data_IF_083709931250
#
_entry.id   IF_083709931250
#
_cell.length_a   1.000
_cell.length_b   1.000
_cell.length_c   1.000
_cell.angle_alpha   90.00
_cell.angle_beta   90.00
_cell.angle_gamma   90.00
#
_symmetry.space_group_name_H-M   'P 1'
#
loop_
_entity.id
_entity.type
_entity.pdbx_description
1 polymer ?
#
# COMPACT_ATOMS: atom_id res chain seq x y z
N UNK A 1 -2.91 2.07 22.23
CA UNK A 1 -2.92 1.86 20.67
C UNK A 1 -1.53 2.78 20.79
N UNK A 2 -0.62 2.42 19.79
CA UNK A 2 0.79 3.29 18.97
C UNK A 2 1.04 2.99 17.94
N UNK A 3 1.47 4.01 17.05
CA UNK A 3 1.44 3.74 15.39
C UNK A 3 3.13 3.87 15.64
N UNK A 4 3.42 2.98 14.43
CA UNK A 4 4.95 3.03 14.23
C UNK A 4 5.25 2.79 12.65
N UNK A 5 5.71 3.83 12.02
CA UNK A 5 6.06 3.96 10.55
C UNK A 5 7.29 2.43 10.28
N UNK A 6 6.81 1.81 9.44
CA UNK A 6 7.79 1.01 9.14
C UNK A 6 8.27 0.59 7.73
N UNK A 7 9.63 1.42 7.32
CA UNK A 7 10.08 1.98 6.36
C UNK A 7 10.78 0.36 5.11
N UNK A 8 9.77 -0.59 4.92
CA UNK A 8 9.99 -1.74 4.17
C UNK A 8 10.69 -1.79 2.69
N UNK A 9 11.00 -0.77 2.57
CA UNK A 9 12.18 -0.31 1.26
C UNK A 9 12.31 0.71 0.54
N UNK A 10 12.96 0.94 -0.68
CA UNK A 10 12.86 2.32 -1.59
C UNK A 10 13.17 1.82 -2.77
N UNK A 11 12.72 2.15 -3.61
CA UNK A 11 12.27 1.95 -5.18
C UNK A 11 12.36 3.69 -5.82
N UNK A 12 12.66 3.27 -7.53
CA UNK A 12 12.29 4.35 -8.20
C UNK A 12 11.32 3.77 -9.09
N UNK A 13 10.78 4.44 -9.76
CA UNK A 13 9.46 5.09 -10.29
C UNK A 13 9.55 6.09 -12.01
N UNK A 14 9.11 5.68 -12.90
CA UNK A 14 8.75 6.88 -13.98
C UNK A 14 7.81 7.59 -13.69
N UNK A 15 8.61 8.70 -13.15
CA UNK A 15 7.74 10.31 -12.83
C UNK A 15 6.56 10.74 -13.76
N UNK A 16 6.93 10.38 -15.37
CA UNK A 16 5.62 10.58 -15.84
C UNK A 16 4.30 9.52 -16.03
N UNK A 17 4.50 8.06 -15.23
CA UNK A 17 3.77 7.34 -14.63
C UNK A 17 3.15 7.58 -13.50
N UNK A 18 4.06 8.11 -13.05
CA UNK A 18 3.31 8.75 -11.11
C UNK A 18 2.41 10.03 -11.72
N UNK A 19 2.56 10.80 -12.72
CA UNK A 19 1.83 12.04 -12.60
C UNK A 19 1.39 11.73 -13.97
N UNK A 20 0.71 10.66 -14.77
CA UNK A 20 0.21 10.83 -15.91
C UNK A 20 0.38 12.02 -16.71
N UNK A 21 -1.07 12.39 -17.39
CA UNK A 21 -1.44 13.99 -18.16
C UNK A 21 -0.30 15.10 -17.23
N UNK A 22 0.10 15.09 -16.57
CA UNK A 22 0.33 16.01 -15.84
C UNK A 22 2.21 16.68 -16.44
N UNK A 23 2.07 17.90 -16.63
CA UNK A 23 3.41 18.38 -17.65
C UNK A 23 4.58 17.92 -16.21
N UNK A 24 5.56 17.50 -16.90
CA UNK A 24 7.15 17.64 -15.98
C UNK A 24 7.24 18.94 -15.14
N UNK A 25 6.97 20.13 -15.87
CA UNK A 25 7.89 21.01 -15.47
C UNK A 25 6.99 21.61 -14.19
N UNK A 26 5.59 20.75 -13.76
CA UNK A 26 5.02 20.84 -12.36
C UNK A 26 5.16 19.93 -11.65
N UNK A 27 4.98 18.65 -11.68
CA UNK A 27 5.02 17.61 -10.90
C UNK A 27 6.75 17.47 -10.35
N UNK A 28 7.81 18.04 -11.36
CA UNK A 28 9.45 17.79 -11.37
C UNK A 28 9.87 18.90 -9.71
N UNK A 29 8.58 19.90 -9.72
CA UNK A 29 8.95 20.60 -8.74
C UNK A 29 9.05 20.24 -6.98
N UNK A 30 7.72 19.06 -7.04
CA UNK A 30 7.74 18.12 -5.68
C UNK A 30 8.28 17.16 -5.72
N UNK A 31 8.64 16.31 -6.89
CA UNK A 31 8.92 14.73 -7.27
C UNK A 31 9.90 14.97 -7.80
N UNK A 32 11.49 15.34 -7.71
CA UNK A 32 12.66 15.62 -8.63
C UNK A 32 12.98 14.40 -9.34
N UNK A 33 12.80 14.53 -10.63
CA UNK A 33 13.60 12.92 -11.06
C UNK A 33 14.51 13.13 -11.77
N UNK A 34 15.39 11.92 -12.02
CA UNK A 34 16.70 11.96 -12.77
C UNK A 34 17.00 12.11 -13.58
N UNK A 35 17.79 11.46 -14.63
CA UNK A 35 18.20 11.76 -15.91
C UNK A 35 17.55 10.65 -16.78
N UNK A 36 16.74 9.66 -15.78
CA UNK A 36 15.88 8.81 -16.69
C UNK A 36 15.00 8.42 -16.40
N UNK A 37 14.64 10.25 -16.05
CA UNK A 37 13.05 10.19 -15.61
C UNK A 37 12.59 9.51 -13.82
N UNK A 38 12.83 9.17 -13.43
CA UNK A 38 12.65 8.50 -12.35
C UNK A 38 12.55 9.30 -11.20
N UNK A 39 11.45 9.14 -10.22
CA UNK A 39 11.81 9.82 -9.04
C UNK A 39 11.65 8.85 -7.58
N UNK A 40 12.25 9.22 -6.71
CA UNK A 40 12.58 8.48 -5.70
C UNK A 40 11.00 7.94 -4.91
N UNK A 41 10.39 6.88 -4.52
CA UNK A 41 9.63 6.41 -4.02
C UNK A 41 9.98 5.11 -2.85
N UNK A 42 8.94 5.26 -1.88
CA UNK A 42 9.40 4.62 -0.60
C UNK A 42 8.20 3.49 -0.79
N UNK A 43 8.53 2.37 0.08
CA UNK A 43 7.46 1.67 0.61
C UNK A 43 7.31 1.66 2.24
N UNK A 44 6.46 2.79 2.32
CA UNK A 44 5.90 2.76 4.08
C UNK A 44 4.83 1.91 4.33
N UNK A 45 4.80 0.97 5.15
CA UNK A 45 3.90 0.64 5.92
C UNK A 45 3.64 1.23 6.79
N UNK A 46 2.17 1.18 8.00
CA UNK A 46 2.16 1.43 8.99
C UNK A 46 1.68 0.37 10.46
N UNK A 47 2.50 -0.07 11.18
CA UNK A 47 1.98 -1.18 12.27
C UNK A 47 1.38 -0.35 13.23
N UNK A 48 0.10 -0.80 13.70
CA UNK A 48 -0.75 -0.20 14.78
C UNK A 48 -0.37 -1.62 15.72
N UNK A 49 0.12 -1.15 16.89
CA UNK A 49 -0.12 -1.55 17.99
C UNK A 49 -0.81 -1.50 19.02
N UNK A 50 -2.21 -2.18 19.42
CA UNK A 50 -3.20 -2.28 20.09
C UNK A 50 -3.66 -3.58 21.16
N UNK A 51 -3.14 -3.02 22.25
CA UNK A 51 -2.79 -4.39 23.44
C UNK A 51 -2.62 -5.40 22.43
N UNK A 52 -3.05 -6.43 22.41
CA UNK A 52 -2.20 -7.97 21.68
C UNK A 52 -2.34 -8.06 20.54
N UNK A 53 -3.03 -6.93 20.18
CA UNK A 53 -2.91 -6.79 18.30
C UNK A 53 -1.82 -6.53 17.73
N UNK A 54 -1.47 -6.74 16.78
CA UNK A 54 -0.46 -6.00 15.71
C UNK A 54 -0.95 -6.15 14.35
N UNK A 55 -1.45 -5.07 14.10
CA UNK A 55 -1.63 -4.70 12.80
C UNK A 55 -0.57 -4.39 11.72
N UNK A 56 -0.45 -4.69 11.11
CA UNK A 56 0.55 -4.16 9.63
C UNK A 56 -0.29 -4.13 8.47
N UNK A 57 0.19 -2.60 8.07
CA UNK A 57 -0.96 -2.31 7.10
C UNK A 57 0.26 -2.31 5.32
N UNK A 58 0.23 -3.08 4.92
CA UNK A 58 0.77 -3.03 3.47
C UNK A 58 2.24 -3.75 4.05
N UNK A 59 2.83 -4.15 3.01
CA UNK A 59 4.52 -4.79 3.43
C UNK A 59 5.27 -4.96 2.47
N UNK A 60 5.38 -4.05 1.33
CA UNK A 60 6.16 -3.09 0.93
C UNK A 60 6.53 -4.22 -0.42
N UNK A 61 7.12 -4.84 -1.28
CA UNK A 61 7.70 -5.05 -2.74
C UNK A 61 8.29 -6.58 -2.24
N UNK A 62 8.80 -6.83 -0.81
CA UNK A 62 9.38 -7.91 -0.59
C UNK A 62 10.90 -8.14 -1.32
N UNK A 63 11.55 -9.25 -1.25
CA UNK A 63 12.90 -9.58 -1.50
C UNK A 63 12.93 -11.01 -2.45
N UNK A 64 11.98 -11.42 -2.93
CA UNK A 64 12.25 -12.80 -3.65
C UNK A 64 11.58 -12.83 -5.01
N UNK A 65 11.67 -11.87 -5.80
CA UNK A 65 12.16 -11.39 -6.86
C UNK A 65 12.92 -11.47 -7.69
N UNK A 66 13.55 -11.79 -8.79
CA UNK A 66 14.45 -11.95 -9.90
C UNK A 66 14.92 -10.46 -9.88
N UNK A 67 16.72 -10.66 -9.87
CA UNK A 67 17.81 -9.03 -9.91
C UNK A 67 16.98 -8.14 -11.22
N UNK A 68 16.97 -9.34 -12.13
CA UNK A 68 15.79 -8.17 -13.85
C UNK A 68 14.72 -7.73 -12.99
N UNK A 69 13.53 -8.58 -11.99
CA UNK A 69 12.60 -7.57 -12.02
C UNK A 69 12.81 -6.23 -10.78
N UNK A 70 13.67 -6.67 -10.27
CA UNK A 70 13.95 -5.41 -8.91
C UNK A 70 15.38 -4.33 -9.58
N UNK A 71 15.92 -4.60 -10.98
CA UNK A 71 16.25 -3.79 -11.88
C UNK A 71 15.53 -2.75 -12.95
N UNK A 72 14.39 -3.03 -12.91
CA UNK A 72 13.34 -2.03 -13.16
C UNK A 72 12.80 -1.10 -12.60
N UNK A 73 13.28 -1.21 -10.72
CA UNK A 73 12.33 -0.68 -9.81
C UNK A 73 13.78 0.21 -9.10
N UNK A 74 14.94 0.26 -9.60
CA UNK A 74 16.11 0.85 -9.07
C UNK A 74 16.17 1.17 -7.53
N UNK A 75 16.27 0.12 -6.97
CA UNK A 75 16.27 -0.32 -5.28
C UNK A 75 17.19 0.56 -4.66
N UNK A 76 17.22 1.52 -4.00
CA UNK A 76 18.26 2.21 -3.02
C UNK A 76 17.82 2.27 -1.58
N UNK A 77 19.26 2.78 -1.12
CA UNK A 77 18.18 2.97 0.57
C UNK A 77 19.00 1.60 1.58
N UNK A 78 19.15 1.98 2.14
CA UNK A 78 19.46 0.53 3.41
C UNK A 78 17.97 -0.07 4.34
N UNK A 79 16.90 0.55 4.12
CA UNK A 79 15.65 0.32 4.43
C UNK A 79 14.85 -0.78 4.37
N UNK A 80 14.41 -2.25 4.98
CA UNK A 80 13.70 -2.69 4.61
C UNK A 80 12.70 -3.64 5.67
N UNK A 81 11.54 -4.16 5.73
CA UNK A 81 10.48 -4.25 6.31
C UNK A 81 11.34 -5.26 7.92
N UNK A 82 12.34 -6.37 7.64
CA UNK A 82 12.52 -6.95 8.86
C UNK A 82 13.43 -6.07 9.67
N UNK A 83 14.32 -5.34 9.30
CA UNK A 83 14.88 -3.73 10.01
C UNK A 83 14.42 -3.52 10.48
N UNK A 84 12.87 -2.59 10.28
CA UNK A 84 12.19 -1.31 10.70
C UNK A 84 11.42 -2.57 11.28
N UNK A 85 10.69 -3.65 11.34
CA UNK A 85 10.36 -3.76 12.43
C UNK A 85 11.55 -4.44 13.89
N UNK A 86 12.13 -5.01 13.64
CA UNK A 86 13.06 -5.09 14.49
C UNK A 86 13.78 -3.61 15.71
N UNK A 87 13.76 -2.38 14.65
CA UNK A 87 13.75 -1.17 15.13
C UNK A 87 12.86 -1.00 16.35
N UNK A 88 11.26 -1.20 15.60
CA UNK A 88 10.29 -0.79 16.57
C UNK A 88 10.41 -1.33 17.60
N UNK A 89 11.07 -2.88 17.61
CA UNK A 89 11.02 -3.78 18.90
C UNK A 89 10.16 -5.09 18.49
N UNK A 90 9.77 -5.29 17.11
CA UNK A 90 8.83 -6.46 16.61
C UNK A 90 10.21 -7.44 16.15
N UNK A 91 8.95 -8.82 15.94
CA UNK A 91 9.61 -9.78 14.65
C UNK A 91 8.27 -9.72 13.69
N UNK A 92 8.37 -10.51 12.54
CA UNK A 92 7.29 -10.83 11.46
C UNK A 92 6.39 -12.23 12.68
N UNK A 93 6.75 -12.61 13.29
CA UNK A 93 5.85 -13.90 14.33
C UNK A 93 4.86 -12.85 15.58
N UNK A 94 5.19 -11.61 15.87
CA UNK A 94 4.72 -11.01 16.62
C UNK A 94 3.17 -10.68 15.54
N UNK A 95 3.21 -9.97 14.70
CA UNK A 95 2.28 -9.95 13.75
C UNK A 95 0.98 -10.86 13.76
N UNK A 96 -0.16 -10.15 14.12
CA UNK A 96 -1.14 -10.70 14.27
C UNK A 96 -2.51 -10.86 13.12
N UNK A 97 -1.82 -9.34 12.72
CA UNK A 97 -2.78 -9.01 11.29
C UNK A 97 -1.77 -8.38 10.62
N UNK A 98 -2.19 -8.54 8.76
CA UNK A 98 -1.77 -7.73 7.62
C UNK A 98 -3.04 -7.47 6.90
N UNK A 99 -3.27 -6.40 7.26
CA UNK A 99 -4.30 -5.82 6.21
C UNK A 99 -3.95 -4.94 4.74
N UNK A 100 -3.76 -5.27 3.56
CA UNK A 100 -3.64 -4.80 2.60
C UNK A 100 -4.29 -3.67 1.46
N UNK A 101 -3.89 -2.54 1.63
CA UNK A 101 -4.89 -1.58 1.00
C UNK A 101 -4.97 -2.23 -0.27
N UNK A 102 -4.62 -2.83 -1.13
CA UNK A 102 -4.72 -3.62 -2.28
C UNK A 102 -3.48 -4.61 -2.47
N UNK A 103 -3.59 -4.98 -3.50
CA UNK A 103 -2.82 -6.31 -4.05
C UNK A 103 -1.74 -6.07 -5.14
N UNK A 104 -1.63 -5.58 -5.51
CA UNK A 104 -0.07 -4.79 -5.92
C UNK A 104 0.92 -5.57 -5.71
N UNK A 105 2.46 -5.38 -6.22
CA UNK A 105 3.70 -6.22 -5.99
C UNK A 105 4.56 -5.26 -4.88
N UNK A 106 4.14 -4.52 -5.02
CA UNK A 106 5.03 -3.15 -4.14
C UNK A 106 4.14 -2.41 -2.91
N UNK A 107 2.76 -3.57 -2.81
CA UNK A 107 1.91 -3.63 -0.99
C UNK A 107 1.66 -4.57 -0.85
N UNK A 108 1.90 -5.53 -1.73
CA UNK A 108 1.26 -7.42 -1.02
C UNK A 108 3.15 -7.91 -1.18
N UNK A 109 3.92 -7.73 -1.79
CA UNK A 109 5.19 -8.86 -1.72
C UNK A 109 6.06 -8.85 -0.70
N UNK A 110 6.02 -8.05 0.33
CA UNK A 110 6.62 -8.93 1.34
C UNK A 110 5.89 -9.34 2.48
N UNK A 111 4.65 -9.86 1.97
CA UNK A 111 3.59 -10.82 2.25
C UNK A 111 4.34 -12.38 2.53
N UNK A 112 4.71 -12.62 0.88
CA UNK A 112 5.28 -13.55 1.02
C UNK A 112 6.90 -14.08 0.19
N UNK A 113 7.58 -14.80 1.25
CA UNK A 113 9.03 -15.22 0.95
C UNK A 113 9.24 -16.36 -0.10
N UNK A 114 10.23 -16.77 -0.01
CA UNK A 114 11.06 -18.20 -0.44
C UNK A 114 10.60 -19.10 0.30
N UNK A 115 10.34 -20.34 0.49
CA UNK A 115 10.54 -21.16 1.05
C UNK A 115 12.18 -21.78 1.61
N UNK A 116 12.82 -22.14 2.95
CA UNK A 116 13.63 -22.46 3.32
C UNK A 116 14.81 -22.88 2.32
N UNK A 117 13.82 -24.24 1.16
CA UNK A 117 14.69 -24.49 0.22
C UNK A 117 14.63 -23.74 -1.15
N UNK A 118 13.91 -22.95 -0.99
CA UNK A 118 13.76 -22.07 -2.56
C UNK A 118 13.25 -22.88 -3.97
N UNK A 119 12.62 -23.80 -2.96
CA UNK A 119 11.40 -25.20 -4.09
C UNK A 119 10.41 -24.28 -4.25
N UNK A 120 9.87 -23.41 -3.35
CA UNK A 120 8.53 -22.72 -3.72
C UNK A 120 8.69 -21.48 -2.48
N UNK A 121 6.91 -20.84 -2.21
CA UNK A 121 6.81 -19.74 -1.36
C UNK A 121 5.82 -20.30 -0.32
N UNK A 122 6.41 -19.19 0.58
CA UNK A 122 5.61 -19.54 1.97
C UNK A 122 4.90 -17.80 2.61
N UNK A 123 4.44 -18.41 3.28
CA UNK A 123 3.84 -16.70 4.14
C UNK A 123 4.58 -16.09 5.10
N UNK A 124 4.93 -15.04 4.72
CA UNK A 124 6.09 -14.39 5.43
C UNK A 124 5.68 -13.83 7.26
N UNK A 125 4.28 -14.01 7.35
CA UNK A 125 4.08 -13.87 8.54
C UNK A 125 3.31 -14.93 9.26
N UNK A 126 3.91 -15.81 10.36
CA UNK A 126 3.07 -17.41 10.50
C UNK A 126 2.31 -17.33 10.92
N UNK A 127 1.98 -16.24 11.86
CA UNK A 127 1.31 -16.25 12.97
C UNK A 127 -0.28 -15.22 12.67
N UNK A 128 -0.09 -14.64 11.42
CA UNK A 128 -1.02 -13.27 10.95
C UNK A 128 -2.37 -13.83 10.07
N UNK A 129 -3.49 -13.05 10.68
CA UNK A 129 -4.40 -13.48 8.88
C UNK A 129 -4.13 -12.16 8.33
N UNK A 130 -4.20 -12.34 6.87
CA UNK A 130 -3.99 -11.79 6.03
C UNK A 130 -5.33 -11.11 5.10
N UNK A 131 -5.49 -9.51 5.36
CA UNK A 131 -7.08 -9.47 5.15
C UNK A 131 -6.91 -8.67 3.46
N UNK A 132 -8.32 -8.57 2.74
CA UNK A 132 -8.01 -8.11 1.74
C UNK A 132 -9.97 -8.08 1.62
N UNK A 133 -10.63 -8.05 0.42
CA UNK A 133 -11.74 -7.80 0.35
C UNK A 133 -11.94 -8.53 -0.78
N UNK A 134 -13.40 -9.24 -1.08
CA UNK A 134 -13.40 -10.78 -1.77
C UNK A 134 -13.51 -10.27 -3.56
N UNK A 135 -14.34 -9.15 -3.62
CA UNK A 135 -14.16 -8.28 -5.07
C UNK A 135 -12.35 -7.82 -5.33
N UNK A 136 -11.56 -7.17 -4.68
CA UNK A 136 -10.54 -6.93 -4.89
C UNK A 136 -9.64 -8.49 -5.15
N UNK A 137 -9.63 -8.99 -4.54
CA UNK A 137 -9.15 -10.83 -4.38
C UNK A 137 -9.27 -11.56 -6.04
N UNK A 138 -10.46 -10.90 -6.38
CA UNK A 138 -11.29 -11.59 -7.39
C UNK A 138 -10.62 -10.86 -8.66
N UNK A 139 -10.84 -9.77 -8.26
CA UNK A 139 -10.16 -8.59 -9.44
C UNK A 139 -8.11 -9.03 -9.56
N UNK A 140 -7.69 -9.10 -8.98
CA UNK A 140 -6.14 -9.60 -8.41
C UNK A 140 -6.02 -10.58 -9.11
N UNK A 141 -6.67 -11.81 -8.91
CA UNK A 141 -6.40 -12.97 -9.34
C UNK A 141 -7.07 -13.34 -10.77
N UNK A 142 -8.02 -12.66 -11.39
CA UNK A 142 -8.15 -12.67 -12.92
C UNK A 142 -8.06 -11.03 -13.71
N UNK A 143 -6.29 -10.74 -13.63
CA UNK A 143 -6.52 -9.74 -13.90
C UNK A 143 -6.63 -9.14 -15.05
N UNK A 144 -7.12 -7.47 -15.09
CA UNK A 144 -6.97 -7.29 -16.90
C UNK A 144 -5.42 -7.08 -17.28
N UNK A 145 -5.96 -6.43 -18.46
CA UNK A 145 -4.08 -6.64 -19.39
C UNK A 145 -3.47 -4.93 -18.89
N UNK A 146 -4.02 -4.57 -18.09
CA UNK A 146 -3.15 -2.86 -17.89
C UNK A 146 -2.44 -3.45 -16.56
N UNK A 147 -3.14 -4.24 -15.78
CA UNK A 147 -2.86 -4.34 -14.27
C UNK A 147 -2.17 -5.81 -14.33
N UNK A 148 -2.35 -6.66 -15.06
CA UNK A 148 -1.72 -8.19 -14.96
C UNK A 148 -0.33 -8.11 -14.38
N UNK A 149 1.00 -7.15 -14.98
CA UNK A 149 1.91 -6.96 -14.44
C UNK A 149 2.31 -6.75 -13.00
N UNK A 150 0.99 -5.86 -12.52
CA UNK A 150 1.18 -5.92 -10.72
C UNK A 150 0.95 -6.76 -10.15
N UNK A 151 -0.17 -7.98 -10.65
CA UNK A 151 -0.42 -8.99 -9.60
C UNK A 151 0.09 -10.11 -10.13
N UNK A 152 1.05 -10.67 -9.85
CA UNK A 152 2.29 -11.49 -9.11
C UNK A 152 1.74 -12.70 -8.43
N UNK A 153 1.51 -14.04 -8.99
CA UNK A 153 1.10 -15.20 -8.61
C UNK A 153 1.47 -15.82 -7.49
N UNK A 154 2.99 -15.05 -6.97
CA UNK A 154 3.63 -15.67 -6.04
C UNK A 154 3.88 -14.91 -5.07
N UNK A 155 2.71 -13.61 -4.92
CA UNK A 155 2.31 -12.82 -3.97
C UNK A 155 1.06 -13.18 -3.29
N UNK A 156 0.10 -13.64 -4.14
CA UNK A 156 -1.00 -13.88 -4.31
C UNK A 156 -1.40 -15.27 -3.48
N UNK A 157 -1.41 -16.36 -4.18
CA UNK A 157 -1.76 -17.78 -3.72
C UNK A 157 -1.20 -18.06 -2.45
N UNK A 158 0.43 -18.09 -2.30
CA UNK A 158 0.49 -18.66 -0.68
C UNK A 158 -0.19 -18.36 0.13
N UNK A 159 -0.57 -17.01 0.51
CA UNK A 159 -1.69 -16.69 1.36
C UNK A 159 -3.03 -17.25 1.17
N UNK A 160 -3.56 -17.67 0.44
CA UNK A 160 -4.16 -18.35 0.06
C UNK A 160 -4.65 -19.79 0.42
N UNK A 161 -3.10 -20.30 -0.13
CA UNK A 161 -2.81 -21.53 -0.06
C UNK A 161 -2.48 -21.82 1.56
N UNK A 162 -2.43 -20.97 2.19
CA UNK A 162 -1.85 -21.17 4.12
C UNK A 162 -2.86 -21.28 4.44
N UNK A 163 -4.33 -20.56 3.86
CA UNK A 163 -5.78 -20.85 4.80
C UNK A 163 -5.60 -19.51 5.73
N UNK A 164 -4.50 -18.72 5.86
CA UNK A 164 -4.72 -17.43 6.20
C UNK A 164 -4.79 -16.35 5.89
N UNK A 165 -4.95 -16.31 4.53
CA UNK A 165 -6.01 -15.09 3.65
C UNK A 165 -7.53 -15.05 4.21
N UNK A 166 -8.14 -13.71 4.98
CA UNK A 166 -9.38 -13.71 5.41
C UNK A 166 -9.81 -12.42 4.53
N UNK A 167 -11.64 -12.47 4.40
CA UNK A 167 -12.15 -11.05 3.37
C UNK A 167 -12.91 -10.57 4.59
N UNK A 168 -12.65 -8.93 4.19
CA UNK A 168 -13.19 -8.42 5.11
C UNK A 168 -15.04 -8.17 4.85
N UNK A 169 -15.90 -8.24 5.57
CA UNK A 169 -16.97 -7.95 5.16
C UNK A 169 -17.52 -6.22 5.06
N UNK A 170 -17.77 -6.20 3.25
CA UNK A 170 -17.92 -5.15 2.57
C UNK A 170 -19.38 -4.39 2.73
N UNK A 171 -19.34 -3.36 3.52
CA UNK A 171 -20.63 -2.51 3.45
C UNK A 171 -21.30 -2.10 1.65
N UNK A 172 -22.23 -2.30 1.41
CA UNK A 172 -22.74 -1.85 0.12
C UNK A 172 -21.80 -0.42 0.17
N UNK A 173 -22.09 1.03 0.71
CA UNK A 173 -21.29 1.90 0.80
C UNK A 173 -20.37 1.75 0.64
N UNK A 174 -19.62 3.29 -0.04
CA UNK A 174 -17.69 3.10 -0.28
C UNK A 174 -17.27 3.42 0.93
N UNK A 175 -17.84 3.48 2.36
CA UNK A 175 -17.12 3.58 3.87
C UNK A 175 -18.17 2.92 4.75
N UNK A 176 -17.44 2.34 5.46
CA UNK A 176 -17.61 1.19 6.20
C UNK A 176 -16.50 1.15 7.60
N UNK A 177 -16.85 0.74 8.67
CA UNK A 177 -16.56 0.34 10.14
C UNK A 177 -16.12 -1.60 9.95
N UNK A 178 -15.06 -1.79 10.18
CA UNK A 178 -14.47 -2.88 10.35
C UNK A 178 -14.40 -3.42 11.61
N UNK A 179 -15.50 -4.04 12.06
CA UNK A 179 -15.08 -4.65 13.48
C UNK A 179 -13.91 -5.52 13.87
N UNK A 180 -13.49 -6.42 12.81
CA UNK A 180 -12.43 -7.15 12.67
C UNK A 180 -11.21 -6.54 12.62
N UNK A 181 -11.42 -5.33 12.37
CA UNK A 181 -9.78 -4.79 12.64
C UNK A 181 -10.22 -3.43 13.26
N UNK A 182 -11.28 -2.72 13.75
CA UNK A 182 -11.27 -2.10 15.02
C UNK A 182 -11.46 -0.30 14.20
N UNK A 183 -11.12 -0.54 13.07
CA UNK A 183 -11.36 1.04 12.09
C UNK A 183 -12.13 1.39 10.61
N UNK A 184 -12.17 2.29 10.20
CA UNK A 184 -13.32 2.47 9.01
C UNK A 184 -12.03 2.52 7.91
N UNK A 185 -12.76 2.01 6.71
CA UNK A 185 -12.42 1.76 5.42
C UNK A 185 -12.72 2.48 4.53
N UNK A 186 -12.35 4.02 3.52
CA UNK A 186 -13.05 4.02 2.63
C UNK A 186 -12.71 3.11 1.24
N UNK A 187 -13.51 2.70 0.47
CA UNK A 187 -13.33 1.44 -0.23
C UNK A 187 -13.22 2.58 -1.69
N UNK A 188 -12.03 2.59 -2.84
CA UNK A 188 -11.63 3.13 -3.73
C UNK A 188 -11.66 2.64 -4.79
N UNK A 189 -12.13 2.40 -6.59
CA UNK A 189 -11.92 2.09 -7.34
C UNK A 189 -11.49 2.50 -8.55
N UNK A 190 -11.04 3.60 -8.33
CA UNK A 190 -9.89 4.41 -9.37
C UNK A 190 -9.07 3.99 -10.23
N UNK A 191 -7.78 3.66 -9.08
CA UNK A 191 -6.64 2.99 -9.25
C UNK A 191 -6.64 1.49 -9.31
N UNK A 192 -7.27 0.99 -8.61
CA UNK A 192 -7.56 -0.69 -8.71
C UNK A 192 -8.85 -0.59 -8.27
N UNK A 193 -10.00 -2.16 -8.29
CA UNK A 193 -11.20 -2.54 -7.91
C UNK A 193 -10.70 -2.50 -6.32
N UNK A 194 -11.54 -1.77 -5.44
CA UNK A 194 -12.16 -2.05 -3.96
C UNK A 194 -10.17 -1.85 -3.47
N UNK A 195 -9.70 -0.92 -3.88
CA UNK A 195 -8.23 -0.56 -2.51
C UNK A 195 -8.94 0.11 -1.74
N UNK A 196 -8.76 -0.40 -0.20
CA UNK A 196 -9.00 -0.25 0.83
C UNK A 196 -8.04 1.20 1.57
N UNK A 197 -8.78 2.17 1.82
CA UNK A 197 -7.99 3.17 2.61
C UNK A 197 -8.53 3.11 4.14
N UNK A 198 -8.09 2.82 5.15
CA UNK A 198 -7.84 2.92 6.67
C UNK A 198 -7.89 4.18 7.52
N UNK A 199 -8.99 4.21 8.09
CA UNK A 199 -8.90 5.41 8.62
C UNK A 199 -9.30 5.47 10.18
N UNK A 200 -8.05 5.28 10.99
CA UNK A 200 -7.21 5.23 12.37
C UNK A 200 -8.04 6.30 13.42
N UNK A 201 -8.63 6.16 14.06
CA UNK A 201 -8.98 6.66 15.30
C UNK A 201 -7.23 6.69 16.27
N UNK A 202 -6.42 7.60 15.96
CA UNK A 202 -5.67 7.98 17.11
C UNK A 202 -5.31 9.00 17.94
N UNK A 203 -5.72 8.71 19.67
CA UNK A 203 -5.41 10.05 20.00
C UNK A 203 -6.96 10.83 19.84
N UNK A 204 -7.59 10.55 19.64
CA UNK A 204 -8.76 11.58 19.25
C UNK A 204 -8.64 12.26 18.09
N UNK A 205 -7.72 11.64 16.76
CA UNK A 205 -7.12 12.19 15.56
C UNK A 205 -7.65 11.06 14.55
N UNK A 206 -7.90 11.55 13.25
CA UNK A 206 -7.81 10.08 12.41
C UNK A 206 -6.65 10.63 11.56
N UNK A 207 -5.85 9.13 11.43
CA UNK A 207 -4.87 9.21 10.54
C UNK A 207 -5.36 8.16 9.40
N UNK A 208 -5.28 8.76 7.98
CA UNK A 208 -5.43 7.97 6.93
C UNK A 208 -4.25 7.51 6.26
N UNK A 209 -3.92 5.79 6.20
CA UNK A 209 -3.31 5.54 5.25
C UNK A 209 -3.59 5.53 3.97
N UNK A 210 -2.90 6.35 3.09
CA UNK A 210 -3.13 6.95 2.06
C UNK A 210 -3.55 6.05 0.71
N UNK A 211 -3.05 4.46 0.75
CA UNK A 211 -2.01 3.84 -0.50
C UNK A 211 -2.09 4.99 -1.41
N UNK A 212 -2.44 4.06 -2.56
CA UNK A 212 -2.44 4.65 -4.01
C UNK A 212 -3.73 5.39 -4.58
N UNK A 213 -4.79 6.28 -3.62
CA UNK A 213 -5.68 6.99 -3.63
C UNK A 213 -4.37 8.33 -3.44
N UNK A 214 -3.59 8.56 -2.61
CA UNK A 214 -2.98 9.61 -2.92
C UNK A 214 -1.51 9.47 -2.40
N UNK A 215 -0.46 8.95 -3.63
CA UNK A 215 0.92 8.62 -3.06
C UNK A 215 1.72 9.39 -3.01
N UNK A 216 1.86 10.32 -2.93
CA UNK A 216 2.56 11.42 -2.34
C UNK A 216 2.11 12.98 -2.26
N UNK A 217 2.83 13.53 -1.19
CA UNK A 217 2.36 15.19 -1.31
C UNK A 217 2.25 15.82 -2.83
N UNK A 218 3.06 15.18 -3.58
CA UNK A 218 2.81 15.93 -4.36
C UNK A 218 1.31 15.79 -5.75
N UNK A 219 0.74 14.53 -5.33
CA UNK A 219 -0.42 14.46 -5.55
C UNK A 219 -1.38 15.29 -5.38
N UNK A 220 -1.16 16.06 -4.00
CA UNK A 220 -2.29 16.57 -3.22
C UNK A 220 -3.00 17.55 -4.05
N UNK A 221 -2.74 18.48 -5.27
CA UNK A 221 -3.11 18.78 -6.44
C UNK A 221 -5.01 18.35 -7.29
N UNK A 222 -6.38 18.22 -7.06
CA UNK A 222 -6.93 17.19 -7.16
C UNK A 222 -6.71 16.38 -8.61
N UNK A 223 -6.59 17.74 -10.15
CA UNK A 223 -5.83 16.92 -11.22
C UNK A 223 -4.66 16.16 -11.46
N UNK A 224 -4.66 16.08 -10.32
CA UNK A 224 -2.82 14.96 -10.48
C UNK A 224 -3.50 13.59 -10.19
N UNK A 225 -3.53 12.81 -10.89
CA UNK A 225 -4.14 11.59 -11.23
C UNK A 225 -3.24 10.14 -11.75
N UNK A 226 -2.62 9.62 -11.21
CA UNK A 226 -1.36 8.43 -11.58
C UNK A 226 -2.18 8.09 -12.76
N UNK A 227 -0.94 7.84 -14.08
CA UNK A 227 -0.67 7.13 -15.02
C UNK A 227 -1.48 5.84 -15.23
N UNK A 228 -0.94 5.26 -13.91
CA UNK A 228 -0.88 3.54 -13.44
C UNK A 228 -2.76 3.90 -12.93
N UNK A 229 -3.32 4.47 -12.55
CA UNK A 229 -5.11 4.53 -12.42
C UNK A 229 -5.69 3.99 -14.10
N UNK A 230 -6.62 2.68 -13.39
CA UNK A 230 -7.47 2.14 -13.95
C UNK A 230 -8.54 2.85 -14.38
N UNK A 231 -8.73 3.63 -13.61
CA UNK A 231 -10.31 4.59 -13.89
C UNK A 231 -9.76 6.04 -13.85
N UNK A 232 -8.95 6.89 -14.45
CA UNK A 232 -8.89 8.62 -14.02
C UNK A 232 -9.50 9.35 -13.72
N UNK A 233 -10.71 8.85 -14.47
CA UNK A 233 -11.73 9.84 -14.06
C UNK A 233 -12.71 9.58 -12.64
N UNK A 234 -12.89 8.25 -12.48
CA UNK A 234 -13.49 7.82 -10.85
C UNK A 234 -12.34 7.91 -10.10
N UNK A 235 -10.96 7.88 -10.10
CA UNK A 235 -9.98 8.42 -9.16
C UNK A 235 -10.28 10.36 -8.57
N UNK A 236 -10.91 10.76 -9.75
CA UNK A 236 -10.65 12.03 -9.95
C UNK A 236 -11.77 12.50 -8.98
N UNK A 237 -13.10 12.12 -8.50
CA UNK A 237 -14.35 12.12 -8.15
C UNK A 237 -13.90 11.32 -6.58
N UNK A 238 -13.25 10.32 -6.65
CA UNK A 238 -13.26 9.67 -5.41
C UNK A 238 -12.30 10.58 -4.40
N UNK A 239 -11.17 11.39 -5.06
CA UNK A 239 -9.88 11.85 -4.06
C UNK A 239 -10.56 13.32 -4.17
N UNK A 240 -11.96 13.86 -4.93
CA UNK A 240 -12.23 14.96 -4.56
C UNK A 240 -13.12 14.84 -3.46
N UNK A 241 -13.77 13.67 -2.96
CA UNK A 241 -14.53 13.82 -1.79
C UNK A 241 -13.58 13.47 -0.71
N UNK A 242 -12.72 12.47 -1.17
CA UNK A 242 -12.09 12.14 0.27
C UNK A 242 -10.87 13.34 0.18
N UNK A 243 -10.97 14.42 -0.29
CA UNK A 243 -9.91 15.59 0.25
C UNK A 243 -10.57 16.25 0.70
N UNK A 244 -12.07 16.85 0.07
CA UNK A 244 -13.27 17.72 1.11
C UNK A 244 -12.79 16.78 2.35
N UNK A 245 -13.21 15.41 2.72
CA UNK A 245 -13.84 14.70 3.92
C UNK A 245 -12.44 15.29 4.69
N UNK A 246 -11.12 14.77 4.57
CA UNK A 246 -10.03 14.97 5.23
C UNK A 246 -9.78 16.39 5.40
N UNK A 247 -10.20 17.86 4.33
CA UNK A 247 -9.94 19.18 5.42
C UNK A 247 -10.95 19.18 6.03
N UNK A 248 -12.41 19.12 6.28
CA UNK A 248 -13.22 19.01 7.14
C UNK A 248 -13.40 18.62 8.06
N UNK A 249 -12.96 17.44 8.10
CA UNK A 249 -12.44 16.59 9.69
C UNK A 249 -10.93 17.01 10.01
N UNK A 250 -10.14 17.52 9.78
CA UNK A 250 -8.37 17.87 9.77
C UNK A 250 -7.95 16.46 9.80
N UNK A 251 -7.64 15.40 9.16
CA UNK A 251 -7.30 14.04 9.29
C UNK A 251 -6.07 14.46 8.74
N UNK A 252 -5.19 13.50 9.11
CA UNK A 252 -3.62 13.34 9.23
C UNK A 252 -3.56 12.31 7.86
N UNK A 253 -2.74 12.60 6.78
CA UNK A 253 -2.76 11.69 5.73
C UNK A 253 -1.54 11.08 5.80
N UNK A 254 -1.15 10.07 6.21
CA UNK A 254 -0.04 9.29 6.12
C UNK A 254 0.66 8.62 4.93
N UNK A 255 1.46 9.07 3.96
CA UNK A 255 1.30 8.66 2.88
C UNK A 255 2.47 7.47 2.53
N UNK A 256 2.35 6.20 1.69
CA UNK A 256 3.16 5.20 1.79
C UNK A 256 4.16 5.70 0.99
N UNK A 257 4.03 6.05 -0.26
CA UNK A 257 5.24 5.98 -0.81
C UNK A 257 5.73 7.55 -1.16
N UNK A 258 5.39 8.56 -0.86
CA UNK A 258 6.23 9.63 -0.08
C UNK A 258 7.48 9.51 0.44
N UNK A 259 8.71 9.51 -0.16
CA UNK A 259 10.54 9.08 0.41
C UNK A 259 10.43 10.63 1.24
N UNK A 260 9.65 11.45 1.48
CA UNK A 260 10.29 12.80 1.85
C UNK A 260 9.57 12.96 2.68
N UNK A 261 7.84 12.67 2.95
CA UNK A 261 7.23 12.89 3.61
C UNK A 261 6.20 11.92 4.30
N UNK A 262 6.29 11.69 5.72
CA UNK A 262 5.71 10.57 6.33
C UNK A 262 4.14 10.64 6.06
N UNK A 263 3.90 12.01 6.66
CA UNK A 263 2.57 12.53 7.07
C UNK A 263 2.59 14.01 6.95
N UNK A 264 1.25 14.37 6.13
CA UNK A 264 0.76 15.75 5.61
C UNK A 264 -0.77 15.94 6.81
#
# INVERSE_FOLDING_TARGET
MRLHPIEAGNFKLDGGAMFGVVPKTLWNKTNPADENNLIDIAARCLLIEDGNRLTLIDTGMGNKQSEKFFGYYSLWGDHSLDKSLKNAGFHRDDVTDVFMTHLHFDHCGGSVNWNKDKTGYEVAFKNAKFWTNENHWKWATEPNAREKASFLYENLFPMQESGQLHFINRPESDFGFSDELGFAIFYADGHTEKQMIPHINYKGKTIVFCGDLLATAGHIPIPYVMGYDTRPLLTLDEKTKFMNAAADNNYYLFLEHDAHNEII
#
